data_IF_800573288914
#
_entry.id   IF_800573288914
#
_cell.length_a   1.000
_cell.length_b   1.000
_cell.length_c   1.000
_cell.angle_alpha   90.00
_cell.angle_beta   90.00
_cell.angle_gamma   90.00
#
_symmetry.space_group_name_H-M   'P 1'
#
loop_
_entity.id
_entity.type
_entity.pdbx_description
1 polymer ?
#
# COMPACT_ATOMS: atom_id res chain seq x y z
N UNK A 1 4.45 19.18 42.91
CA UNK A 1 4.51 17.86 42.92
C UNK A 1 3.46 16.90 42.10
N UNK A 2 4.76 16.01 40.98
CA UNK A 2 4.33 15.19 40.30
C UNK A 2 5.87 14.42 39.82
N UNK A 3 6.55 14.75 40.54
CA UNK A 3 7.62 13.74 40.01
C UNK A 3 7.77 12.70 39.08
N UNK A 4 7.85 12.48 38.13
CA UNK A 4 7.63 11.26 37.44
C UNK A 4 8.87 10.67 36.77
N UNK A 5 9.62 9.61 37.78
CA UNK A 5 11.15 10.01 37.38
C UNK A 5 11.61 9.91 35.93
N UNK A 6 12.91 10.08 35.76
CA UNK A 6 13.48 10.06 34.68
C UNK A 6 13.73 9.06 34.20
N UNK A 7 13.31 7.77 33.52
CA UNK A 7 13.81 6.88 32.78
C UNK A 7 15.08 7.32 31.98
N UNK A 8 16.19 6.69 32.74
CA UNK A 8 17.62 6.16 32.07
C UNK A 8 17.30 5.38 31.06
N UNK A 9 18.03 5.09 30.02
CA UNK A 9 17.91 4.44 29.06
C UNK A 9 17.94 2.76 29.84
N UNK A 10 16.89 2.15 29.72
CA UNK A 10 16.60 1.06 30.27
C UNK A 10 18.00 0.15 29.17
N UNK A 11 18.96 -0.04 29.69
CA UNK A 11 20.47 -0.31 29.10
C UNK A 11 20.27 -1.96 28.89
N UNK A 12 19.15 -2.61 29.24
CA UNK A 12 19.28 -3.92 28.79
C UNK A 12 17.85 -4.42 27.87
N UNK A 13 17.20 -3.17 27.45
CA UNK A 13 16.04 -3.70 26.49
C UNK A 13 16.22 -3.65 25.29
N UNK A 14 16.01 -4.68 24.52
CA UNK A 14 15.87 -4.64 22.77
C UNK A 14 15.29 -3.50 22.02
N UNK A 15 13.83 -3.40 22.86
CA UNK A 15 12.75 -2.33 22.46
C UNK A 15 13.31 -1.38 22.91
N UNK A 16 12.74 0.18 22.17
CA UNK A 16 13.14 1.63 22.10
C UNK A 16 11.91 1.94 22.92
N UNK A 17 12.18 3.07 24.70
CA UNK A 17 11.21 3.39 24.62
C UNK A 17 9.44 3.65 23.86
N UNK A 18 8.50 3.62 24.22
CA UNK A 18 7.34 3.50 23.41
C UNK A 18 7.37 5.05 22.67
N UNK A 19 8.07 6.25 23.83
CA UNK A 19 7.80 7.18 23.03
C UNK A 19 8.87 7.09 21.49
N UNK A 20 9.68 6.95 21.35
CA UNK A 20 10.65 6.78 20.26
C UNK A 20 10.53 5.27 18.94
N UNK A 21 9.44 4.45 19.44
CA UNK A 21 8.55 3.20 19.29
C UNK A 21 8.13 3.42 17.16
N UNK A 22 7.69 4.49 16.76
CA UNK A 22 7.60 5.07 15.48
C UNK A 22 8.81 5.19 14.70
N UNK A 23 9.99 5.93 15.65
CA UNK A 23 11.12 6.19 14.76
C UNK A 23 11.83 5.03 14.38
N UNK A 24 11.85 4.11 15.71
CA UNK A 24 12.48 2.80 15.14
C UNK A 24 11.75 2.74 13.70
N UNK A 25 10.57 2.33 13.71
CA UNK A 25 9.62 1.67 12.62
C UNK A 25 9.96 2.39 11.55
N UNK A 26 10.13 3.69 11.38
CA UNK A 26 10.42 4.34 10.23
C UNK A 26 11.55 4.02 9.74
N UNK A 27 12.70 3.80 10.66
CA UNK A 27 14.37 3.40 10.12
C UNK A 27 13.74 1.95 9.52
N UNK A 28 13.39 1.00 10.40
CA UNK A 28 13.08 -0.14 9.67
C UNK A 28 12.76 -0.17 8.04
N UNK A 29 11.67 0.49 8.18
CA UNK A 29 10.85 0.77 6.82
C UNK A 29 11.20 1.49 5.79
N UNK A 30 11.98 2.48 5.98
CA UNK A 30 12.98 3.16 5.56
C UNK A 30 13.24 2.39 3.88
N UNK A 31 14.83 1.01 4.31
CA UNK A 31 15.05 0.66 3.41
C UNK A 31 14.58 -0.24 2.33
N UNK A 32 13.28 -0.87 2.81
CA UNK A 32 12.18 -1.50 2.05
C UNK A 32 10.92 -0.33 1.08
N UNK A 33 11.30 0.24 1.50
CA UNK A 33 10.38 1.59 0.08
C UNK A 33 11.12 2.80 -0.43
N UNK A 34 13.08 2.59 -0.02
CA UNK A 34 13.93 3.50 -0.96
C UNK A 34 13.85 4.66 -0.40
N UNK A 35 13.70 5.19 0.80
CA UNK A 35 13.44 6.21 1.40
C UNK A 35 14.40 7.07 2.63
N UNK A 36 14.76 8.19 3.13
CA UNK A 36 15.64 8.53 4.06
C UNK A 36 14.75 7.73 5.26
N UNK A 37 14.99 7.62 6.17
CA UNK A 37 13.96 7.27 7.68
C UNK A 37 13.46 8.80 7.80
N UNK A 38 14.16 10.18 7.39
CA UNK A 38 13.14 10.80 8.15
C UNK A 38 12.07 11.75 6.59
N UNK A 39 12.33 10.54 5.59
CA UNK A 39 10.70 10.80 4.61
C UNK A 39 9.86 9.58 4.96
N UNK A 40 9.89 9.01 6.30
CA UNK A 40 8.60 8.10 6.43
C UNK A 40 8.39 8.41 7.92
N UNK A 41 7.39 8.31 7.94
CA UNK A 41 6.12 8.12 9.42
C UNK A 41 5.26 6.93 8.95
N UNK A 42 5.44 6.00 10.24
CA UNK A 42 4.88 4.84 10.84
C UNK A 42 3.81 5.64 11.76
N UNK A 43 2.74 5.80 10.89
CA UNK A 43 1.25 6.13 11.77
C UNK A 43 -0.09 6.00 10.98
N UNK A 44 -0.83 5.80 11.91
CA UNK A 44 -2.54 5.27 11.50
C UNK A 44 -2.83 4.39 10.56
N UNK A 45 -3.63 4.38 9.80
CA UNK A 45 -4.22 3.33 8.73
C UNK A 45 -4.23 3.68 7.25
N UNK A 46 -3.77 2.88 6.53
CA UNK A 46 -3.53 3.40 5.05
C UNK A 46 -4.34 4.91 4.60
N UNK A 47 -6.00 4.38 4.72
CA UNK A 47 -6.91 5.23 4.22
C UNK A 47 -6.89 6.72 4.81
N UNK A 48 -6.67 6.82 6.31
CA UNK A 48 -6.52 7.73 6.89
C UNK A 48 -5.22 8.49 6.11
N UNK A 49 -4.02 7.90 6.45
CA UNK A 49 -2.85 8.65 5.66
C UNK A 49 -2.73 9.44 4.13
N UNK A 50 -4.36 8.46 3.37
CA UNK A 50 -4.10 8.89 2.11
C UNK A 50 -4.93 10.62 2.39
N UNK A 51 -6.03 10.33 3.10
CA UNK A 51 -6.94 11.76 3.37
C UNK A 51 -5.82 12.85 3.79
N UNK A 52 -4.84 12.51 4.98
CA UNK A 52 -4.39 13.61 5.52
C UNK A 52 -3.03 14.10 4.45
N UNK A 53 -2.86 12.88 3.53
CA UNK A 53 -1.70 13.66 2.62
C UNK A 53 -2.21 14.61 1.35
N UNK A 54 -3.45 13.99 1.11
CA UNK A 54 -4.22 14.89 0.21
C UNK A 54 -4.89 16.26 0.95
N UNK A 55 -4.81 16.83 2.01
CA UNK A 55 -5.40 17.36 2.50
C UNK A 55 -4.07 18.73 2.67
N UNK A 56 -2.99 17.98 2.64
CA UNK A 56 -1.72 18.70 2.58
C UNK A 56 -1.35 19.26 0.93
N UNK A 57 -1.47 18.38 0.09
CA UNK A 57 -1.34 18.09 -1.27
C UNK A 57 -2.07 18.53 -2.54
N UNK A 58 -3.42 18.15 -2.09
CA UNK A 58 -4.45 18.51 -3.12
C UNK A 58 -5.18 19.99 -2.72
N UNK A 59 -4.44 21.21 -3.62
CA UNK A 59 -4.97 22.63 -3.32
C UNK A 59 -5.38 22.71 -4.93
N UNK A 60 -7.08 22.28 -5.03
CA UNK A 60 -7.58 22.23 -6.26
C UNK A 60 -7.85 23.56 -6.36
N UNK A 61 -7.90 24.45 -7.48
CA UNK A 61 -8.36 26.26 -8.21
C UNK A 61 -9.80 25.31 -8.88
N UNK A 62 -11.01 25.98 -8.60
CA UNK A 62 -12.28 26.03 -9.16
C UNK A 62 -12.07 25.76 -10.69
N UNK A 63 -11.18 26.96 -11.07
CA UNK A 63 -11.04 27.52 -12.70
C UNK A 63 -9.70 27.29 -13.20
N UNK A 64 -9.05 25.99 -12.53
CA UNK A 64 -7.74 25.74 -12.65
C UNK A 64 -7.90 24.54 -12.54
N UNK A 65 -6.12 23.96 -12.33
CA UNK A 65 -6.68 22.71 -11.67
C UNK A 65 -6.77 22.30 -10.36
N UNK A 66 -7.58 21.42 -10.63
CA UNK A 66 -8.37 20.72 -9.82
C UNK A 66 -8.70 18.88 -9.96
N UNK A 67 -8.22 18.31 -10.98
CA UNK A 67 -8.77 16.97 -11.18
C UNK A 67 -7.55 16.35 -10.86
N UNK A 68 -8.03 15.11 -10.25
CA UNK A 68 -7.24 13.85 -9.91
C UNK A 68 -7.54 12.91 -10.79
N UNK A 69 -6.19 11.71 -11.05
CA UNK A 69 -6.74 11.08 -11.66
C UNK A 69 -6.54 9.11 -11.54
N UNK A 70 -6.74 8.42 -11.66
CA UNK A 70 -7.04 7.31 -10.79
C UNK A 70 -7.60 5.96 -11.66
N UNK A 71 -7.07 4.86 -11.38
CA UNK A 71 -7.54 3.95 -11.87
C UNK A 71 -8.95 3.34 -11.81
N UNK A 72 -9.93 3.06 -12.97
CA UNK A 72 -11.63 3.00 -12.81
C UNK A 72 -11.81 2.34 -11.92
N UNK A 73 -11.49 1.26 -11.64
CA UNK A 73 -11.61 0.02 -10.68
C UNK A 73 -10.69 -0.17 -9.56
N UNK A 74 -10.18 1.18 -9.02
CA UNK A 74 -9.41 1.60 -7.64
C UNK A 74 -9.94 0.40 -6.79
N UNK A 75 -9.26 0.26 -5.45
CA UNK A 75 -9.69 -0.25 -4.24
C UNK A 75 -10.68 0.79 -3.87
N UNK A 76 -11.97 0.27 -3.42
CA UNK A 76 -12.95 1.23 -2.71
C UNK A 76 -12.55 2.36 -2.02
N UNK A 77 -12.05 2.03 -0.73
CA UNK A 77 -11.49 3.34 -0.01
C UNK A 77 -10.70 4.96 -0.39
N UNK A 78 -10.16 3.74 -1.87
CA UNK A 78 -9.45 5.04 -2.46
C UNK A 78 -9.87 5.79 -3.47
N UNK A 79 -10.75 5.21 -3.99
CA UNK A 79 -12.01 6.05 -4.71
C UNK A 79 -13.04 6.95 -3.80
N UNK A 80 -13.11 6.82 -2.16
CA UNK A 80 -13.99 7.17 -1.66
C UNK A 80 -12.98 8.20 -0.95
N UNK A 81 -11.92 7.67 -0.76
CA UNK A 81 -10.36 9.01 -0.65
C UNK A 81 -10.70 10.32 -0.95
N UNK A 82 -10.80 9.99 -2.70
CA UNK A 82 -10.30 10.93 -3.94
C UNK A 82 -11.92 11.76 -3.94
N UNK A 83 -13.14 11.04 -4.01
CA UNK A 83 -13.95 11.37 -4.07
C UNK A 83 -14.76 12.92 -2.51
N UNK A 84 -14.52 12.03 -1.97
CA UNK A 84 -14.72 13.14 -0.33
C UNK A 84 -13.97 14.38 -0.31
N UNK A 85 -12.60 14.18 -0.96
CA UNK A 85 -11.45 15.23 -1.04
C UNK A 85 -11.80 16.20 -2.09
N UNK A 86 -12.29 15.97 -2.92
CA UNK A 86 -13.17 16.68 -4.12
C UNK A 86 -13.81 17.17 -3.83
N UNK A 87 -15.23 16.72 -2.42
CA UNK A 87 -16.77 17.06 -2.35
C UNK A 87 -16.09 17.95 -1.55
N UNK A 88 -15.10 17.94 -0.23
CA UNK A 88 -14.47 18.91 0.73
C UNK A 88 -14.56 20.14 0.34
N UNK A 89 -13.28 20.15 -1.17
CA UNK A 89 -13.66 21.88 -1.66
C UNK A 89 -14.25 22.33 -2.60
N UNK A 90 -15.57 21.58 -2.48
CA UNK A 90 -16.95 21.83 -2.86
C UNK A 90 -16.68 21.67 -4.59
N UNK A 91 -16.11 20.82 -4.82
CA UNK A 91 -16.16 20.45 -6.44
C UNK A 91 -16.77 18.91 -6.26
N UNK A 92 -17.22 18.78 -7.66
CA UNK A 92 -17.80 17.77 -8.54
C UNK A 92 -17.22 16.70 -8.84
N UNK A 93 -17.43 15.21 -8.16
CA UNK A 93 -16.58 14.23 -8.86
C UNK A 93 -16.70 13.80 -10.37
N UNK A 94 -18.09 14.40 -10.89
CA UNK A 94 -18.45 13.95 -12.63
C UNK A 94 -17.13 14.73 -13.48
N UNK A 95 -17.07 15.56 -12.42
CA UNK A 95 -15.77 17.30 -13.43
C UNK A 95 -14.39 16.82 -12.38
N UNK A 96 -14.27 16.50 -11.79
CA UNK A 96 -12.65 16.64 -10.77
C UNK A 96 -12.01 15.31 -10.70
N UNK A 97 -13.26 14.19 -11.14
CA UNK A 97 -12.57 12.59 -10.80
C UNK A 97 -12.35 11.89 -12.17
N UNK A 98 -11.11 11.42 -12.49
CA UNK A 98 -11.00 11.29 -13.79
C UNK A 98 -10.30 9.74 -13.99
N UNK A 99 -11.14 9.16 -14.10
CA UNK A 99 -11.11 7.51 -13.90
C UNK A 99 -10.59 6.77 -15.34
N UNK A 100 -9.01 6.55 -15.33
CA UNK A 100 -8.64 5.92 -16.38
C UNK A 100 -8.91 4.47 -16.55
N UNK A 101 -9.72 3.87 -17.76
CA UNK A 101 -9.90 2.56 -18.26
C UNK A 101 -9.23 1.88 -18.86
N UNK A 102 -9.04 0.93 -19.13
CA UNK A 102 -8.36 0.09 -20.25
C UNK A 102 -9.00 0.87 -21.72
N UNK A 103 -8.61 0.35 -22.68
CA UNK A 103 -8.63 0.91 -23.87
C UNK A 103 -9.71 -0.09 -24.61
N UNK A 104 -9.55 -1.25 -24.37
CA UNK A 104 -11.03 -2.25 -24.41
C UNK A 104 -10.89 -2.75 -23.08
N UNK A 105 -11.67 -2.50 -22.33
CA UNK A 105 -11.96 -2.74 -20.97
C UNK A 105 -13.16 -4.34 -21.22
N UNK A 106 -13.34 -4.35 -22.41
CA UNK A 106 -14.12 -5.75 -22.40
C UNK A 106 -12.98 -6.89 -22.43
N UNK A 107 -11.88 -6.75 -23.17
CA UNK A 107 -10.69 -7.68 -23.53
C UNK A 107 -9.74 -7.52 -22.16
N UNK A 108 -9.04 -6.31 -22.13
CA UNK A 108 -7.67 -6.17 -21.41
C UNK A 108 -8.60 -5.40 -19.78
N UNK A 109 -7.51 -5.83 -18.60
CA UNK A 109 -7.89 -5.50 -17.44
C UNK A 109 -6.95 -4.53 -16.76
N UNK A 110 -5.89 -4.42 -17.68
CA UNK A 110 -4.48 -3.75 -17.14
C UNK A 110 -4.65 -2.39 -18.12
N UNK A 111 -3.50 -1.25 -17.67
CA UNK A 111 -3.33 -0.23 -18.32
C UNK A 111 -1.84 -0.39 -18.67
N UNK A 112 -1.92 0.12 -19.69
CA UNK A 112 -0.39 0.24 -20.33
C UNK A 112 0.14 1.41 -19.67
N UNK A 113 1.56 1.59 -20.05
CA UNK A 113 2.22 2.89 -19.31
C UNK A 113 2.03 4.00 -20.88
N UNK A 114 1.91 3.55 -21.58
CA UNK A 114 1.94 4.47 -22.70
C UNK A 114 0.42 4.89 -22.50
N UNK A 115 -0.74 3.87 -22.54
CA UNK A 115 -2.40 4.42 -22.60
C UNK A 115 -2.57 5.36 -21.15
N UNK A 116 -1.50 4.93 -19.90
CA UNK A 116 -1.94 6.40 -18.79
C UNK A 116 -0.98 7.34 -19.18
N UNK A 117 0.21 7.25 -20.07
CA UNK A 117 0.71 8.36 -20.61
C UNK A 117 -0.13 9.38 -21.15
N UNK A 118 -1.20 8.85 -22.09
CA UNK A 118 -1.82 9.51 -22.90
C UNK A 118 -2.72 10.20 -22.10
N UNK A 119 -3.47 10.02 -21.09
CA UNK A 119 -3.88 10.65 -19.86
C UNK A 119 -3.01 11.94 -19.35
N UNK A 120 -1.74 12.06 -19.32
CA UNK A 120 -1.22 12.58 -18.19
C UNK A 120 -0.37 13.92 -19.34
N UNK A 121 -0.18 14.16 -20.51
CA UNK A 121 0.88 14.57 -21.15
C UNK A 121 1.68 15.06 -20.46
N UNK A 122 3.10 14.19 -19.94
CA UNK A 122 4.00 14.33 -19.34
C UNK A 122 4.11 12.87 -18.23
N UNK A 123 5.29 12.89 -18.19
CA UNK A 123 6.02 11.75 -18.45
C UNK A 123 6.19 10.71 -17.47
N UNK A 124 7.09 9.73 -17.25
CA UNK A 124 6.25 8.25 -16.47
C UNK A 124 6.69 8.48 -15.37
N UNK A 125 5.79 7.99 -14.23
CA UNK A 125 6.00 7.50 -12.87
C UNK A 125 5.42 8.07 -11.92
N UNK A 126 4.24 7.37 -11.20
CA UNK A 126 3.55 7.14 -10.19
C UNK A 126 2.53 5.92 -9.81
N UNK A 127 3.29 4.90 -8.81
CA UNK A 127 2.18 4.58 -8.20
C UNK A 127 2.92 4.71 -6.42
N UNK A 128 2.31 4.64 -5.56
CA UNK A 128 2.37 3.36 -4.23
C UNK A 128 3.21 3.97 -2.91
N UNK A 129 2.62 4.71 -2.31
CA UNK A 129 3.41 5.14 -0.72
C UNK A 129 3.45 6.61 -0.20
N UNK A 130 3.18 6.46 1.47
CA UNK A 130 2.85 7.68 1.83
C UNK A 130 4.37 8.40 1.71
N UNK A 131 5.51 8.71 1.28
CA UNK A 131 6.24 9.26 0.95
C UNK A 131 6.30 10.66 1.17
N UNK A 132 6.74 11.41 1.73
CA UNK A 132 7.02 12.86 1.69
C UNK A 132 8.17 13.53 1.40
N UNK A 133 8.64 13.60 0.18
CA UNK A 133 9.94 13.76 -0.64
C UNK A 133 10.46 15.13 0.34
N UNK A 134 11.80 14.99 1.08
CA UNK A 134 11.98 16.03 2.13
C UNK A 134 11.70 17.79 1.69
N UNK A 135 11.43 17.76 -0.01
CA UNK A 135 11.79 18.99 -0.08
C UNK A 135 9.76 20.11 0.22
N UNK A 136 9.05 18.88 0.46
CA UNK A 136 7.56 19.22 0.94
C UNK A 136 7.75 18.97 2.08
N UNK A 137 8.39 18.28 3.08
CA UNK A 137 8.30 18.41 4.54
C UNK A 137 9.73 19.09 5.37
N UNK A 138 10.16 20.05 4.06
CA UNK A 138 11.14 20.90 5.19
C UNK A 138 10.29 22.26 5.98
N UNK A 139 10.81 22.55 6.80
CA UNK A 139 10.77 23.44 8.01
C UNK A 139 11.50 24.55 8.31
N UNK A 140 11.09 25.78 7.74
CA UNK A 140 12.38 26.69 7.53
C UNK A 140 12.02 27.88 8.75
N UNK A 141 11.37 27.71 9.62
CA UNK A 141 11.11 28.66 10.89
C UNK A 141 11.63 27.78 12.13
N UNK A 142 11.79 28.22 12.95
CA UNK A 142 11.96 28.19 14.18
C UNK A 142 10.96 28.33 15.18
N UNK A 143 10.71 27.00 16.56
CA UNK A 143 9.89 27.40 17.18
C UNK A 143 9.87 29.52 18.00
N UNK A 144 11.01 29.97 18.29
CA UNK A 144 11.22 30.92 18.52
C UNK A 144 11.04 32.01 17.45
N UNK A 145 10.92 31.98 16.24
CA UNK A 145 10.48 32.99 15.27
C UNK A 145 9.06 33.46 15.49
N UNK A 146 9.26 34.82 14.95
CA UNK A 146 7.94 35.71 14.91
C UNK A 146 7.23 35.25 13.92
N UNK A 147 7.27 34.85 12.74
CA UNK A 147 6.43 34.19 11.91
C UNK A 147 6.43 32.41 12.28
N UNK A 148 6.59 32.09 13.27
CA UNK A 148 6.59 30.49 13.46
C UNK A 148 5.72 29.79 13.00
N UNK A 149 4.46 29.99 12.90
CA UNK A 149 3.44 29.84 12.30
C UNK A 149 3.53 29.58 10.35
N UNK A 150 4.53 30.15 9.56
CA UNK A 150 5.03 30.15 8.18
C UNK A 150 6.02 28.76 8.42
N UNK A 151 6.24 28.63 6.95
CA UNK A 151 7.65 28.19 6.77
C UNK A 151 7.81 26.47 6.71
N UNK A 152 6.10 26.01 6.56
CA UNK A 152 5.92 24.71 6.19
C UNK A 152 5.16 24.54 5.18
N UNK A 153 4.78 23.14 5.03
CA UNK A 153 3.35 23.44 4.14
C UNK A 153 2.00 22.86 4.99
N UNK A 154 1.18 23.33 4.71
CA UNK A 154 -0.01 23.31 5.62
C UNK A 154 -0.19 21.82 5.54
N UNK A 155 -0.71 21.35 6.60
CA UNK A 155 -1.13 19.79 7.11
C UNK A 155 -1.67 20.47 8.73
N UNK A 156 -2.81 19.16 8.57
CA UNK A 156 -3.09 18.94 10.09
C UNK A 156 -1.93 18.72 10.74
N UNK A 157 -2.37 19.42 11.86
CA UNK A 157 -1.68 19.31 13.16
C UNK A 157 -2.12 18.90 14.39
N UNK A 158 -1.37 17.83 14.94
CA UNK A 158 -1.31 16.97 15.90
C UNK A 158 -0.02 17.45 16.97
N UNK A 159 -0.37 16.90 18.61
CA UNK A 159 0.72 17.58 19.40
C UNK A 159 1.92 16.17 18.77
N UNK A 160 1.60 15.14 18.66
CA UNK A 160 2.80 14.20 17.80
C UNK A 160 3.40 14.45 17.49
N UNK A 161 3.11 15.45 15.91
CA UNK A 161 3.57 15.73 14.90
C UNK A 161 4.09 17.28 15.56
N UNK A 162 4.38 17.89 16.51
CA UNK A 162 5.38 18.83 16.92
C UNK A 162 6.92 18.24 17.57
N UNK A 163 7.45 19.27 17.17
CA UNK A 163 9.01 19.53 17.60
C UNK A 163 9.19 18.57 18.79
N UNK A 164 9.75 17.53 18.32
CA UNK A 164 10.64 16.56 19.90
C UNK A 164 11.08 17.48 21.27
N UNK A 165 11.72 18.62 20.85
CA UNK A 165 12.32 19.51 22.24
C UNK A 165 11.25 20.06 22.73
N UNK A 166 10.49 20.65 21.90
CA UNK A 166 9.36 21.40 22.52
C UNK A 166 8.19 20.70 22.89
N UNK A 167 7.97 19.30 22.68
CA UNK A 167 6.85 18.45 22.70
C UNK A 167 5.94 18.37 24.17
N UNK A 168 6.70 18.49 24.98
CA UNK A 168 6.69 18.35 25.94
C UNK A 168 6.42 19.88 27.04
N UNK A 169 6.46 20.86 26.50
CA UNK A 169 6.19 21.90 26.64
C UNK A 169 4.92 22.54 26.96
N UNK A 170 4.30 22.06 26.86
CA UNK A 170 2.79 22.33 26.04
C UNK A 170 2.21 23.26 25.62
N UNK A 171 3.18 24.45 24.66
CA UNK A 171 3.04 25.21 24.32
C UNK A 171 1.59 25.52 22.99
N UNK A 172 1.18 26.09 23.16
CA UNK A 172 -0.44 26.24 22.22
C UNK A 172 0.10 26.60 20.64
N UNK A 173 1.31 27.16 20.70
CA UNK A 173 1.93 27.00 19.20
C UNK A 173 2.15 25.89 18.51
N UNK A 174 2.19 25.24 17.45
CA UNK A 174 2.57 24.16 16.84
C UNK A 174 3.44 24.61 15.82
N UNK A 175 4.47 23.82 15.52
CA UNK A 175 5.83 24.00 15.25
C UNK A 175 6.29 22.63 14.75
N UNK A 176 5.96 22.13 13.51
CA UNK A 176 6.09 20.56 13.07
C UNK A 176 7.71 19.75 13.14
N UNK A 177 7.77 18.88 13.70
CA UNK A 177 9.34 17.96 13.54
C UNK A 177 9.66 18.00 12.12
N UNK A 178 11.04 18.26 10.89
CA UNK A 178 10.97 18.23 10.36
C UNK A 178 11.06 17.13 9.61
N UNK A 179 11.07 16.34 8.13
CA UNK A 179 10.41 15.34 7.93
C UNK A 179 8.66 14.67 7.87
N UNK A 180 8.87 13.82 7.72
CA UNK A 180 7.66 13.10 7.42
C UNK A 180 6.55 12.84 8.95
N UNK A 181 7.94 13.03 10.02
CA UNK A 181 7.42 12.69 11.54
C UNK A 181 6.17 13.89 11.67
N UNK A 182 6.63 15.78 10.82
CA UNK A 182 6.08 16.30 11.42
C UNK A 182 4.23 16.13 11.02
N UNK A 183 3.83 15.05 10.05
CA UNK A 183 2.66 15.06 9.74
C UNK A 183 1.83 14.03 10.59
N UNK A 184 2.90 13.83 11.79
CA UNK A 184 2.01 12.78 12.98
C UNK A 184 1.14 13.67 13.74
N UNK A 185 0.16 12.86 14.35
CA UNK A 185 -0.96 13.71 14.90
C UNK A 185 -1.57 13.31 16.25
N UNK A 186 -1.17 11.96 16.82
CA UNK A 186 -1.67 11.40 17.80
C UNK A 186 -0.44 10.59 18.25
N UNK A 187 0.05 9.85 19.40
CA UNK A 187 0.86 9.15 20.25
C UNK A 187 0.26 7.91 19.38
N UNK A 188 1.58 7.11 18.68
CA UNK A 188 1.14 5.73 18.20
C UNK A 188 0.60 4.61 18.96
N UNK A 189 0.07 3.73 18.03
CA UNK A 189 -0.34 2.32 18.64
C UNK A 189 1.17 1.26 19.34
N UNK A 190 1.66 1.44 20.12
CA UNK A 190 3.05 0.26 20.58
C UNK A 190 2.56 -0.72 19.86
N UNK A 191 1.67 -1.30 20.49
CA UNK A 191 1.41 -2.71 20.36
C UNK A 191 1.38 -2.96 18.77
N UNK A 192 0.45 -2.38 17.82
CA UNK A 192 0.75 -2.26 16.34
C UNK A 192 1.99 -2.32 15.89
N UNK A 193 2.72 -0.97 16.27
CA UNK A 193 4.45 -0.73 15.64
C UNK A 193 5.38 -2.26 16.28
N UNK A 194 4.95 -2.60 17.75
CA UNK A 194 5.68 -3.59 18.08
C UNK A 194 6.11 -4.99 17.21
N UNK A 195 4.40 -4.86 16.58
CA UNK A 195 3.98 -6.30 15.75
C UNK A 195 4.66 -5.56 14.21
N UNK A 196 4.34 -5.18 13.73
CA UNK A 196 5.31 -4.41 12.59
C UNK A 196 6.49 -4.84 13.30
N UNK A 197 7.58 -3.50 13.98
CA UNK A 197 8.83 -3.72 13.99
C UNK A 197 9.41 -5.63 14.16
N UNK A 198 8.53 -6.43 14.68
CA UNK A 198 8.76 -7.79 14.59
C UNK A 198 8.42 -8.44 12.92
N UNK A 199 7.82 -8.21 11.96
CA UNK A 199 7.81 -8.40 11.00
C UNK A 199 8.93 -7.98 10.10
N UNK A 200 9.44 -6.94 9.97
CA UNK A 200 10.29 -6.12 9.40
C UNK A 200 11.71 -6.75 10.13
N UNK A 201 11.72 -7.48 10.77
CA UNK A 201 13.09 -8.00 11.19
C UNK A 201 13.09 -9.28 10.79
N UNK A 202 11.82 -9.65 10.05
CA UNK A 202 11.98 -10.90 9.42
C UNK A 202 12.49 -10.84 7.83
N UNK A 203 11.81 -9.46 7.33
CA UNK A 203 12.22 -9.24 6.78
C UNK A 203 14.05 -8.55 6.39
N UNK A 204 14.72 -8.05 7.24
CA UNK A 204 15.86 -8.17 7.46
C UNK A 204 16.48 -9.07 7.56
N UNK A 205 16.00 -10.54 8.23
CA UNK A 205 16.48 -11.80 8.45
C UNK A 205 16.47 -12.76 7.07
N UNK A 206 16.14 -12.01 6.13
CA UNK A 206 15.67 -12.78 4.79
C UNK A 206 16.21 -11.71 3.92
N UNK A 207 17.35 -11.14 4.47
CA UNK A 207 18.55 -10.24 4.02
C UNK A 207 17.64 -9.18 2.96
N UNK A 208 16.73 -8.36 3.51
CA UNK A 208 16.12 -7.67 3.15
C UNK A 208 14.66 -7.64 1.54
N UNK A 209 14.46 -6.59 0.76
CA UNK A 209 13.47 -6.75 -0.67
C UNK A 209 14.16 -7.83 -1.78
N UNK A 210 15.48 -7.39 -1.73
CA UNK A 210 16.00 -8.35 -3.36
C UNK A 210 15.93 -9.57 -3.17
N UNK A 211 16.52 -10.48 -2.17
CA UNK A 211 16.16 -11.36 -2.52
C UNK A 211 14.84 -12.57 -1.89
N UNK A 212 14.03 -11.53 -1.73
CA UNK A 212 12.70 -12.03 -1.58
C UNK A 212 12.13 -11.61 -3.11
N UNK A 213 12.34 -10.63 -3.72
CA UNK A 213 11.79 -10.48 -5.09
C UNK A 213 12.48 -11.64 -5.95
N UNK A 214 13.38 -11.77 -5.99
CA UNK A 214 14.75 -12.88 -6.56
C UNK A 214 13.58 -14.06 -6.71
N UNK A 215 13.21 -14.56 -5.34
CA UNK A 215 12.75 -15.92 -4.95
C UNK A 215 11.20 -15.71 -5.48
N UNK A 216 10.51 -14.25 -5.58
CA UNK A 216 8.80 -14.15 -5.81
C UNK A 216 8.85 -14.06 -7.45
N UNK A 217 9.68 -13.83 -7.97
CA UNK A 217 9.99 -13.75 -9.71
C UNK A 217 9.76 -15.50 -9.76
N UNK A 218 10.45 -16.00 -9.13
CA UNK A 218 11.15 -17.36 -9.55
C UNK A 218 9.48 -18.13 -9.46
N UNK A 219 9.01 -18.49 -8.08
CA UNK A 219 7.79 -18.87 -7.29
C UNK A 219 6.22 -18.59 -8.27
N UNK A 220 6.90 -17.54 -8.81
CA UNK A 220 5.49 -16.79 -9.78
C UNK A 220 5.81 -17.51 -10.99
N UNK A 221 7.22 -17.51 -11.68
CA UNK A 221 7.09 -18.24 -12.77
C UNK A 221 7.32 -19.46 -12.96
N UNK A 222 7.36 -20.08 -11.77
CA UNK A 222 6.67 -21.53 -11.90
C UNK A 222 5.34 -22.14 -11.61
N UNK A 223 4.35 -20.86 -10.90
CA UNK A 223 3.38 -20.87 -10.88
C UNK A 223 2.79 -20.77 -12.48
N UNK A 224 2.85 -19.99 -12.89
CA UNK A 224 2.33 -19.68 -14.13
C UNK A 224 2.99 -20.38 -15.22
N UNK A 225 4.16 -21.11 -15.52
CA UNK A 225 4.30 -22.44 -16.24
C UNK A 225 3.32 -23.66 -15.69
N UNK A 226 2.98 -23.91 -14.74
CA UNK A 226 2.44 -25.16 -14.14
C UNK A 226 1.09 -24.80 -14.49
N UNK A 227 0.76 -23.19 -14.63
CA UNK A 227 -0.77 -23.28 -15.02
C UNK A 227 -1.02 -23.62 -16.61
N UNK A 228 0.13 -22.69 -17.17
CA UNK A 228 0.29 -22.83 -18.71
C UNK A 228 0.66 -24.39 -19.06
N UNK A 229 0.89 -25.24 -18.27
CA UNK A 229 0.68 -26.83 -18.19
C UNK A 229 -0.50 -27.24 -18.04
N UNK A 230 -1.35 -26.97 -17.50
CA UNK A 230 -2.68 -27.46 -17.51
C UNK A 230 -2.99 -28.43 -18.62
N UNK A 231 -4.00 -29.58 -18.05
CA UNK A 231 -4.57 -30.12 -19.60
C UNK A 231 -5.81 -29.06 -20.42
N UNK A 232 -5.99 -29.43 -21.46
CA UNK A 232 -6.48 -28.62 -22.57
C UNK A 232 -8.05 -28.27 -22.40
N UNK A 233 -8.40 -29.39 -21.59
CA UNK A 233 -10.27 -29.71 -20.75
C UNK A 233 -10.21 -28.36 -20.03
N UNK A 234 -8.63 -28.15 -19.19
CA UNK A 234 -9.17 -27.28 -17.46
C UNK A 234 -8.47 -25.44 -18.06
N UNK A 235 -7.49 -26.16 -19.05
CA UNK A 235 -6.62 -24.51 -19.57
C UNK A 235 -8.04 -24.16 -20.57
N UNK A 236 -8.71 -24.43 -20.66
CA UNK A 236 -10.19 -23.61 -21.32
C UNK A 236 -10.72 -22.99 -20.40
N UNK A 237 -11.08 -22.92 -19.14
CA UNK A 237 -11.63 -22.84 -18.51
C UNK A 237 -10.91 -21.35 -17.67
N UNK A 238 -9.53 -21.41 -18.15
CA UNK A 238 -9.15 -20.30 -17.23
C UNK A 238 -8.39 -19.85 -18.54
N UNK A 239 -8.19 -17.83 -17.72
CA UNK A 239 -7.48 -16.65 -18.23
C UNK A 239 -6.55 -16.45 -17.54
N UNK A 240 -4.87 -16.20 -17.49
CA UNK A 240 -4.40 -15.57 -16.67
C UNK A 240 -4.30 -14.09 -17.38
N UNK A 241 -4.96 -13.40 -16.05
CA UNK A 241 -5.29 -11.64 -16.67
C UNK A 241 -3.94 -10.68 -16.45
N UNK A 242 -3.38 -10.90 -15.14
CA UNK A 242 -1.76 -10.60 -14.96
C UNK A 242 -1.42 -10.41 -16.06
N UNK A 243 -0.46 -9.21 -16.43
CA UNK A 243 0.66 -9.47 -17.13
C UNK A 243 2.13 -10.41 -16.86
N UNK A 244 2.39 -11.11 -18.58
CA UNK A 244 2.93 -11.81 -18.48
C UNK A 244 4.23 -11.54 -17.87
N UNK A 245 4.75 -10.46 -18.89
CA UNK A 245 6.41 -9.52 -18.23
C UNK A 245 6.41 -9.23 -16.59
N UNK A 246 7.61 -10.13 -16.04
CA UNK A 246 8.10 -10.38 -15.07
C UNK A 246 7.87 -8.60 -14.21
N UNK A 247 8.75 -7.91 -14.78
CA UNK A 247 8.62 -6.28 -14.40
C UNK A 247 7.22 -5.35 -14.44
N UNK A 248 6.30 -6.35 -15.18
CA UNK A 248 5.03 -5.27 -14.91
C UNK A 248 4.21 -6.32 -13.96
N UNK A 249 4.33 -7.01 -12.64
CA UNK A 249 4.14 -7.80 -12.35
C UNK A 249 4.46 -7.83 -11.03
N UNK A 250 4.08 -8.02 -9.77
CA UNK A 250 4.37 -8.69 -8.49
C UNK A 250 4.44 -9.91 -8.56
N UNK A 251 4.00 -10.67 -6.98
CA UNK A 251 3.93 -12.22 -6.89
C UNK A 251 2.27 -12.60 -6.91
N UNK A 252 1.56 -11.60 -6.92
CA UNK A 252 0.07 -13.00 -7.39
C UNK A 252 -0.32 -12.76 -8.87
N UNK A 253 -0.85 -13.78 -9.46
CA UNK A 253 -1.43 -13.87 -10.23
C UNK A 253 -2.94 -14.11 -10.20
N UNK A 254 -3.73 -13.14 -11.11
CA UNK A 254 -5.10 -12.61 -11.34
C UNK A 254 -5.73 -13.93 -12.40
N UNK A 255 -6.24 -14.93 -12.26
CA UNK A 255 -7.04 -15.61 -13.09
C UNK A 255 -8.47 -15.62 -13.12
N UNK A 256 -8.77 -15.44 -14.32
CA UNK A 256 -10.14 -15.37 -14.59
C UNK A 256 -10.42 -16.66 -15.21
N UNK A 257 -11.68 -16.74 -14.57
CA UNK A 257 -12.38 -18.53 -14.74
C UNK A 257 -13.28 -17.99 -15.62
N UNK A 258 -13.77 -19.47 -16.39
CA UNK A 258 -15.25 -19.00 -17.19
C UNK A 258 -16.35 -19.16 -16.68
N UNK A 259 -17.74 -18.23 -16.92
CA UNK A 259 -18.31 -17.63 -15.97
C UNK A 259 -19.54 -18.98 -15.57
N UNK A 260 -19.23 -18.59 -13.99
CA UNK A 260 -20.41 -19.70 -13.18
C UNK A 260 -19.35 -20.55 -12.38
N UNK A 261 -18.12 -20.62 -12.96
CA UNK A 261 -17.24 -21.38 -11.87
C UNK A 261 -16.75 -21.20 -10.36
N UNK A 262 -16.99 -19.56 -10.14
CA UNK A 262 -16.08 -19.26 -8.89
C UNK A 262 -16.65 -19.84 -7.76
N UNK A 263 -18.11 -19.99 -7.73
CA UNK A 263 -18.76 -20.31 -6.57
C UNK A 263 -18.06 -21.44 -6.25
N UNK A 264 -18.33 -22.39 -7.54
CA UNK A 264 -17.62 -23.65 -6.98
C UNK A 264 -16.46 -24.59 -6.64
N UNK A 265 -15.68 -23.54 -7.19
CA UNK A 265 -14.18 -23.13 -7.14
C UNK A 265 -13.59 -23.28 -5.72
N UNK A 266 -14.63 -21.75 -5.23
CA UNK A 266 -13.92 -21.40 -3.67
C UNK A 266 -14.91 -22.18 -2.96
N UNK A 267 -16.05 -22.58 -3.01
CA UNK A 267 -16.45 -23.86 -2.02
C UNK A 267 -15.41 -25.12 -2.02
N UNK A 268 -14.71 -25.64 -3.07
CA UNK A 268 -13.92 -26.93 -3.08
C UNK A 268 -12.60 -26.46 -2.43
N UNK A 269 -11.87 -24.94 -2.53
CA UNK A 269 -10.77 -24.54 -1.77
C UNK A 269 -11.20 -24.46 -0.29
N UNK A 270 -12.38 -23.84 -0.02
CA UNK A 270 -12.82 -23.80 1.62
C UNK A 270 -12.75 -25.75 2.13
N UNK A 271 -13.38 -26.45 1.46
CA UNK A 271 -13.10 -27.65 1.82
C UNK A 271 -11.67 -28.59 2.12
N UNK A 272 -10.98 -27.89 0.84
CA UNK A 272 -9.70 -28.49 0.52
C UNK A 272 -8.61 -27.60 1.59
N UNK A 273 -8.73 -26.87 2.02
CA UNK A 273 -7.96 -25.54 2.90
C UNK A 273 -7.26 -24.83 1.92
N UNK A 274 -7.48 -24.40 0.87
CA UNK A 274 -6.66 -23.89 -0.19
C UNK A 274 -7.51 -22.51 0.14
N UNK A 275 -6.67 -21.50 0.78
CA UNK A 275 -6.73 -20.19 0.88
C UNK A 275 -6.14 -18.81 0.02
N UNK A 276 -7.04 -18.20 -0.83
CA UNK A 276 -6.90 -17.20 -1.73
C UNK A 276 -8.39 -16.24 -1.72
N UNK A 277 -7.98 -15.67 -2.38
CA UNK A 277 -8.73 -14.42 -3.01
C UNK A 277 -9.42 -14.43 -4.04
N UNK A 278 -11.15 -13.89 -3.71
CA UNK A 278 -11.72 -13.76 -5.24
C UNK A 278 -12.42 -12.71 -5.15
N UNK A 279 -12.48 -12.74 -6.35
CA UNK A 279 -12.88 -11.02 -7.16
C UNK A 279 -13.90 -11.53 -7.99
N UNK A 280 -15.75 -11.01 -7.48
CA UNK A 280 -16.67 -11.18 -8.21
C UNK A 280 -16.39 -10.28 -9.70
N UNK A 281 -17.09 -11.15 -10.99
CA UNK A 281 -18.06 -12.20 -10.47
C UNK A 281 -17.11 -13.54 -11.09
N UNK A 282 -15.73 -13.70 -11.65
CA UNK A 282 -15.15 -15.03 -11.75
C UNK A 282 -13.85 -14.69 -11.88
N UNK A 283 -12.95 -13.80 -11.32
CA UNK A 283 -11.77 -13.76 -10.87
C UNK A 283 -10.66 -14.48 -9.24
N UNK A 284 -10.22 -15.45 -9.44
CA UNK A 284 -9.35 -15.70 -8.44
C UNK A 284 -8.08 -15.04 -8.20
N UNK A 285 -7.41 -14.91 -6.97
CA UNK A 285 -5.95 -14.10 -7.12
C UNK A 285 -5.16 -15.19 -6.34
N UNK A 286 -4.15 -15.57 -6.80
CA UNK A 286 -3.39 -16.47 -5.56
C UNK A 286 -1.73 -15.49 -5.71
N UNK A 287 -1.30 -15.53 -4.71
CA UNK A 287 0.12 -14.69 -4.57
C UNK A 287 1.05 -15.38 -3.44
N UNK A 288 2.07 -16.30 -4.33
CA UNK A 288 3.15 -16.94 -3.69
C UNK A 288 3.92 -16.13 -2.91
N UNK A 289 3.97 -16.25 -1.12
CA UNK A 289 4.54 -14.94 -0.69
C UNK A 289 6.65 -15.55 -0.41
N UNK A 290 7.25 -14.98 -0.60
CA UNK A 290 8.48 -15.22 -1.10
C UNK A 290 9.30 -15.67 0.54
N UNK A 291 8.56 -15.13 1.40
CA UNK A 291 9.01 -15.11 2.98
C UNK A 291 8.69 -16.94 3.35
N UNK A 292 7.15 -17.22 3.12
CA UNK A 292 6.90 -18.93 4.00
C UNK A 292 6.79 -19.55 2.56
N UNK A 293 6.19 -18.71 1.48
CA UNK A 293 5.94 -19.98 0.36
C UNK A 293 6.99 -20.51 -0.40
N UNK A 294 6.32 -21.73 -0.94
CA UNK A 294 7.53 -22.60 -1.46
C UNK A 294 7.32 -23.44 -2.78
N UNK A 295 8.15 -23.82 -3.51
CA UNK A 295 7.30 -24.36 -5.16
C UNK A 295 6.69 -25.40 -5.08
N UNK A 296 6.84 -26.34 -4.18
CA UNK A 296 5.52 -27.53 -3.19
C UNK A 296 4.60 -26.89 -3.15
N UNK A 297 4.23 -25.68 -2.52
CA UNK A 297 2.97 -24.62 -2.68
C UNK A 297 2.39 -24.29 -4.02
N UNK A 298 3.11 -24.11 -4.51
CA UNK A 298 2.53 -23.67 -6.03
C UNK A 298 2.17 -24.78 -6.65
N UNK A 299 2.99 -25.91 -6.94
CA UNK A 299 2.24 -27.51 -7.51
C UNK A 299 1.20 -28.00 -6.84
N UNK A 300 1.10 -28.05 -5.52
CA UNK A 300 0.01 -28.72 -4.81
C UNK A 300 -1.04 -27.50 -4.82
N UNK A 301 -1.50 -26.17 -4.89
CA UNK A 301 -1.98 -25.38 -5.67
C UNK A 301 -2.74 -25.81 -7.32
N UNK A 302 -1.80 -25.40 -7.94
CA UNK A 302 -2.36 -26.09 -8.88
C UNK A 302 -2.65 -27.70 -9.47
N UNK A 303 -2.87 -28.44 -8.69
CA UNK A 303 -3.61 -30.08 -8.76
C UNK A 303 -4.36 -29.62 -7.86
N UNK A 304 -4.58 -29.16 -7.08
CA UNK A 304 -6.06 -29.06 -6.37
C UNK A 304 -6.85 -27.86 -7.46
N UNK A 305 -6.37 -26.79 -7.57
CA UNK A 305 -7.11 -25.78 -8.72
C UNK A 305 -7.95 -26.43 -10.00
N UNK A 306 -7.02 -27.69 -10.45
CA UNK A 306 -7.37 -28.29 -11.69
C UNK A 306 -8.85 -29.24 -10.92
N UNK A 307 -8.63 -30.05 -10.27
CA UNK A 307 -9.91 -30.62 -9.34
C UNK A 307 -10.60 -29.24 -9.09
N UNK A 308 -10.67 -28.52 -8.24
CA UNK A 308 -11.87 -27.45 -8.01
C UNK A 308 -12.80 -27.37 -9.34
N UNK A 309 -11.58 -26.97 -10.68
CA UNK A 309 -12.42 -26.11 -11.78
C UNK A 309 -13.22 -27.62 -12.47
N UNK A 310 -12.78 -28.65 -12.35
CA UNK A 310 -13.35 -29.56 -12.68
C UNK A 310 -14.41 -30.37 -11.97
N UNK A 311 -15.10 -30.08 -10.51
CA UNK A 311 -15.64 -30.02 -9.98
C UNK A 311 -17.00 -29.13 -10.12
N UNK A 312 -16.49 -27.84 -10.11
CA UNK A 312 -17.58 -26.69 -10.71
C UNK A 312 -17.94 -26.95 -11.89
N UNK A 313 -17.08 -27.12 -12.88
CA UNK A 313 -17.50 -27.43 -14.49
C UNK A 313 -18.71 -28.67 -14.65
N UNK A 314 -19.07 -29.31 -13.46
CA UNK A 314 -19.96 -30.58 -13.52
C UNK A 314 -20.58 -30.28 -12.59
N UNK A 315 -21.18 -29.24 -11.68
CA UNK A 315 -22.40 -28.94 -11.04
C UNK A 315 -23.14 -27.96 -12.05
N UNK A 316 -24.36 -28.62 -12.17
CA UNK A 316 -25.68 -28.53 -12.69
C UNK A 316 -26.24 -27.03 -12.65
#
# INVERSE_FOLDING_TARGET
>A
MGDTGRPGPFHDSPLPTWLDVDAKASKMMAPIVGADPSEVAVMQTLTANLHLLMSAFYKPQKDGRHKIILESKAFPSDHFVVETQIRHHGLSPETSMVCIEPKDAAKDSTLSTEHILSYLNGGPGCIGGAFVHERHSRVTTAVSDPDAASGYTNRFAGWWGNDKSSRFVMATKFHPAPGAAGFQLSNPSVLDITSLCASLEVFELAGGVVPLREKSLRLTAYLEGLLDGLPEDVQALIRIITPREPEARGAQLSLMLADGLLDGVMEYFEEEGVIIDERKPNVVRVAPAPLYNNFVDCFDFVEQFAKALRKANKSP
#
